data_IF_555303878216
#
_entry.id   IF_555303878216
#
_cell.length_a   1.000
_cell.length_b   1.000
_cell.length_c   1.000
_cell.angle_alpha   90.00
_cell.angle_beta   90.00
_cell.angle_gamma   90.00
#
_symmetry.space_group_name_H-M   'P 1'
#
loop_
_entity.id
_entity.type
_entity.pdbx_description
1 polymer ?
#
# COMPACT_ATOMS: atom_id res chain seq x y z
N UNK A 1 -0.19 -48.37 -3.06
CA UNK A 1 0.73 -47.73 -3.84
C UNK A 1 0.93 -46.13 -3.13
N UNK A 2 1.94 -46.19 -2.77
CA UNK A 2 2.44 -44.75 -1.82
C UNK A 2 2.85 -44.01 -2.60
N UNK A 3 1.91 -42.72 -3.29
CA UNK A 3 2.41 -41.36 -3.58
C UNK A 3 3.02 -41.22 -3.50
N UNK A 4 4.56 -41.19 -3.67
CA UNK A 4 5.74 -40.09 -3.37
C UNK A 4 5.08 -38.98 -3.91
N UNK A 5 5.00 -38.03 -3.35
CA UNK A 5 5.13 -36.32 -3.17
C UNK A 5 6.42 -36.24 -3.35
N UNK A 6 6.89 -36.02 -4.92
CA UNK A 6 8.08 -35.06 -4.95
C UNK A 6 7.59 -33.67 -4.82
N UNK A 7 8.17 -33.07 -3.84
CA UNK A 7 7.94 -31.19 -3.76
C UNK A 7 9.36 -30.89 -5.03
N UNK A 8 8.81 -30.10 -5.78
CA UNK A 8 9.38 -29.51 -6.70
C UNK A 8 9.82 -27.87 -5.87
N UNK A 9 10.53 -27.66 -5.25
CA UNK A 9 11.36 -26.39 -4.76
C UNK A 9 11.65 -25.43 -5.64
N UNK A 10 11.36 -25.73 -7.35
CA UNK A 10 10.97 -24.64 -8.40
C UNK A 10 10.06 -24.09 -8.31
N UNK A 11 8.74 -25.43 -8.49
CA UNK A 11 7.55 -25.03 -8.31
C UNK A 11 7.43 -24.15 -7.64
N UNK A 12 7.80 -24.53 -5.94
CA UNK A 12 6.68 -23.72 -4.85
C UNK A 12 7.70 -22.23 -4.76
N UNK A 13 8.69 -22.41 -5.21
CA UNK A 13 9.94 -20.75 -5.33
C UNK A 13 8.73 -20.11 -6.27
N UNK A 14 8.33 -20.73 -7.32
CA UNK A 14 7.72 -19.65 -8.66
C UNK A 14 6.16 -19.54 -7.67
N UNK A 15 5.36 -20.46 -7.02
CA UNK A 15 4.35 -20.12 -6.27
C UNK A 15 4.39 -19.13 -5.35
N UNK A 16 5.52 -19.23 -4.39
CA UNK A 16 5.72 -18.45 -3.46
C UNK A 16 5.82 -16.75 -4.38
N UNK A 17 6.44 -16.72 -5.24
CA UNK A 17 6.61 -15.40 -5.92
C UNK A 17 5.48 -14.98 -6.43
N UNK A 18 4.68 -15.85 -7.31
CA UNK A 18 3.71 -15.48 -7.89
C UNK A 18 2.57 -15.48 -6.74
N UNK A 19 2.73 -15.45 -5.58
CA UNK A 19 1.76 -15.60 -4.01
C UNK A 19 2.17 -13.87 -3.66
N UNK A 20 3.72 -13.24 -3.36
CA UNK A 20 3.90 -12.14 -3.69
C UNK A 20 2.79 -11.22 -3.72
N UNK A 21 2.37 -10.29 -3.26
CA UNK A 21 1.53 -8.62 -3.66
C UNK A 21 2.54 -8.20 -4.63
N UNK A 22 1.85 -8.49 -5.74
CA UNK A 22 2.74 -7.51 -6.90
C UNK A 22 2.44 -6.12 -6.41
N UNK A 23 4.13 -5.61 -6.29
CA UNK A 23 4.23 -4.25 -5.81
C UNK A 23 4.10 -3.65 -7.05
N UNK A 24 3.13 -2.48 -7.53
CA UNK A 24 3.48 -1.67 -8.81
C UNK A 24 4.58 -1.24 -8.65
N UNK A 25 5.41 -0.73 -9.20
CA UNK A 25 6.23 0.65 -9.99
C UNK A 25 5.73 1.80 -8.61
N UNK A 26 6.90 2.25 -8.06
CA UNK A 26 6.62 3.70 -7.32
C UNK A 26 5.61 3.41 -6.05
N UNK A 27 5.19 1.92 -5.74
CA UNK A 27 4.44 1.90 -4.52
C UNK A 27 4.97 2.37 -3.40
N UNK A 28 5.99 1.85 -2.97
CA UNK A 28 6.57 2.25 -1.77
C UNK A 28 7.26 3.62 -1.79
N UNK A 29 7.47 4.51 -2.54
CA UNK A 29 7.80 5.52 -2.60
C UNK A 29 6.39 6.33 -2.40
N UNK A 30 4.94 5.98 -2.73
CA UNK A 30 3.62 6.68 -2.56
C UNK A 30 3.75 6.45 -1.33
N UNK A 31 3.63 5.11 -0.77
CA UNK A 31 3.54 4.65 0.77
C UNK A 31 4.11 5.75 1.70
N UNK A 32 5.62 6.13 1.63
CA UNK A 32 6.12 6.53 2.47
C UNK A 32 6.32 7.99 2.09
N UNK A 33 5.26 8.67 1.23
CA UNK A 33 4.89 9.67 1.45
C UNK A 33 3.71 9.89 2.17
N UNK A 34 2.47 9.25 2.27
CA UNK A 34 1.49 8.81 3.18
C UNK A 34 1.98 9.10 4.40
N UNK A 35 2.73 8.00 4.86
CA UNK A 35 2.98 7.75 6.05
C UNK A 35 3.66 8.92 6.73
N UNK A 36 4.78 9.68 6.27
CA UNK A 36 5.56 11.08 6.36
C UNK A 36 4.37 12.15 6.26
N UNK A 37 3.07 12.16 5.59
CA UNK A 37 2.04 13.30 5.79
C UNK A 37 1.60 13.08 7.35
N UNK A 38 1.18 11.72 7.46
CA UNK A 38 0.64 11.12 8.50
C UNK A 38 1.72 11.52 9.61
N UNK A 39 2.48 11.07 9.61
CA UNK A 39 3.71 11.64 10.89
C UNK A 39 3.96 12.84 11.03
N UNK A 40 3.89 13.94 10.05
CA UNK A 40 4.13 15.04 10.21
C UNK A 40 2.58 15.99 10.83
N UNK A 41 1.43 15.08 10.56
CA UNK A 41 0.60 15.55 10.97
C UNK A 41 -0.73 16.53 9.93
N UNK A 42 0.31 16.78 9.20
CA UNK A 42 -0.36 16.99 7.73
C UNK A 42 -1.81 16.42 6.57
N UNK A 43 -1.66 15.38 7.77
CA UNK A 43 -3.12 14.59 7.55
C UNK A 43 -3.71 13.45 8.51
N UNK A 44 -4.48 13.69 8.65
CA UNK A 44 -5.00 12.41 9.88
C UNK A 44 -5.53 10.93 8.84
N UNK A 45 -4.85 9.58 9.23
CA UNK A 45 -5.50 8.24 8.82
C UNK A 45 -6.45 7.89 9.36
N UNK A 46 -7.00 7.77 10.33
CA UNK A 46 -7.50 6.95 11.81
C UNK A 46 -7.78 8.52 12.25
N UNK A 47 -9.08 9.04 12.79
CA UNK A 47 -9.46 9.57 13.68
C UNK A 47 -8.86 9.42 14.96
N UNK A 48 -9.46 9.99 16.14
CA UNK A 48 -9.27 9.61 17.43
C UNK A 48 -10.23 8.59 18.28
N UNK A 49 -11.48 8.64 17.54
CA UNK A 49 -12.23 7.01 17.70
C UNK A 49 -11.96 5.97 17.23
N UNK A 50 -10.59 6.01 16.60
CA UNK A 50 -10.15 5.21 16.00
C UNK A 50 -10.75 4.31 14.89
N UNK A 51 -11.70 5.54 13.98
CA UNK A 51 -12.18 5.10 12.82
C UNK A 51 -11.41 5.41 11.87
N UNK A 52 -11.60 4.96 10.24
CA UNK A 52 -10.69 5.47 9.32
C UNK A 52 -11.32 7.14 8.85
N UNK A 53 -10.37 7.67 8.64
CA UNK A 53 -10.85 9.08 8.05
C UNK A 53 -10.21 9.11 7.01
N UNK A 54 -11.43 9.02 6.22
CA UNK A 54 -11.47 8.77 4.75
C UNK A 54 -11.09 9.87 4.00
N UNK A 55 -11.90 11.35 4.48
CA UNK A 55 -10.96 12.15 3.54
C UNK A 55 -9.39 12.43 3.78
N UNK A 56 -9.28 12.19 5.44
CA UNK A 56 -7.75 12.66 5.40
C UNK A 56 -6.97 11.54 4.29
N UNK A 57 -7.39 10.47 3.90
CA UNK A 57 -6.56 9.30 3.08
C UNK A 57 -6.57 9.32 2.09
N UNK A 58 -7.83 9.92 1.26
CA UNK A 58 -7.94 10.43 -0.10
C UNK A 58 -6.89 11.96 -0.30
N UNK A 59 -6.83 12.30 0.94
CA UNK A 59 -5.95 14.00 0.56
C UNK A 59 -4.56 13.40 0.49
N UNK A 60 -4.14 12.58 1.18
CA UNK A 60 -2.67 11.84 1.60
C UNK A 60 -2.82 11.14 -0.28
N UNK A 61 -3.64 10.22 -0.55
CA UNK A 61 -3.95 9.29 -1.56
C UNK A 61 -3.52 10.43 -3.07
N UNK A 62 -4.46 11.30 -2.90
CA UNK A 62 -4.08 12.73 -4.16
C UNK A 62 -2.70 12.94 -4.34
N UNK A 63 -2.41 13.56 -3.18
CA UNK A 63 -0.84 14.73 -2.79
C UNK A 63 0.05 12.73 -3.52
N UNK A 64 0.14 12.13 -2.93
CA UNK A 64 1.10 10.91 -3.37
C UNK A 64 0.58 10.84 -5.11
N UNK A 65 -0.32 10.53 -5.49
CA UNK A 65 -0.66 10.34 -6.64
C UNK A 65 0.13 11.17 -7.82
N UNK A 66 -0.24 12.97 -7.24
CA UNK A 66 0.69 13.71 -8.06
C UNK A 66 2.01 13.81 -8.28
N UNK A 67 2.59 13.28 -6.77
CA UNK A 67 4.55 13.06 -7.10
C UNK A 67 4.74 11.61 -7.55
N UNK A 68 3.99 10.90 -7.96
CA UNK A 68 3.68 9.41 -8.41
C UNK A 68 3.67 9.47 -9.83
N UNK A 69 2.43 10.25 -10.62
CA UNK A 69 2.25 10.46 -11.81
C UNK A 69 3.50 11.88 -12.44
N UNK A 70 4.16 12.66 -11.87
CA UNK A 70 5.75 13.50 -11.97
C UNK A 70 6.73 13.01 -12.12
N UNK A 71 6.69 11.58 -11.16
CA UNK A 71 7.76 10.92 -11.63
C UNK A 71 8.00 9.55 -12.58
N UNK A 72 6.76 9.17 -12.81
CA UNK A 72 6.65 8.03 -13.43
C UNK A 72 6.24 8.38 -15.03
N UNK A 73 5.42 9.45 -14.99
CA UNK A 73 4.77 9.90 -16.28
C UNK A 73 3.45 9.26 -16.87
N UNK A 74 2.83 8.58 -15.26
CA UNK A 74 2.09 7.42 -15.79
C UNK A 74 0.82 8.37 -15.89
N UNK A 75 -0.36 7.48 -16.41
CA UNK A 75 -2.02 8.35 -16.21
C UNK A 75 -2.08 8.68 -14.70
N UNK A 76 -2.97 9.61 -14.55
CA UNK A 76 -4.33 9.93 -13.18
C UNK A 76 -4.78 8.57 -12.30
N UNK A 77 -5.21 8.06 -13.33
CA UNK A 77 -6.22 6.78 -12.77
C UNK A 77 -5.15 5.71 -12.23
N UNK A 78 -3.74 5.32 -13.23
CA UNK A 78 -2.67 4.77 -12.87
C UNK A 78 -2.33 5.15 -11.45
N UNK A 79 -1.91 6.40 -11.55
CA UNK A 79 -1.16 7.16 -10.52
C UNK A 79 -2.19 7.16 -9.07
N UNK A 80 -3.09 7.24 -9.27
CA UNK A 80 -4.64 6.96 -7.91
C UNK A 80 -4.74 5.62 -7.34
N UNK A 81 -4.32 4.69 -8.81
CA UNK A 81 -5.01 3.54 -8.21
C UNK A 81 -3.55 3.23 -7.14
N UNK A 82 -1.88 3.31 -7.61
CA UNK A 82 -1.25 2.63 -6.50
C UNK A 82 -1.03 4.00 -5.14
N UNK A 83 -1.26 5.05 -5.69
CA UNK A 83 -1.39 5.95 -4.49
C UNK A 83 -2.80 5.72 -2.98
N UNK A 84 -3.32 5.52 -3.68
CA UNK A 84 -4.97 4.89 -3.04
C UNK A 84 -4.87 3.44 -2.05
N UNK A 85 -4.12 2.73 -3.17
CA UNK A 85 -3.80 1.14 -2.16
C UNK A 85 -2.63 1.49 -0.89
N UNK A 86 -1.84 2.29 -0.97
CA UNK A 86 -0.63 2.81 -0.41
C UNK A 86 -1.22 3.49 0.98
N UNK A 87 -1.59 4.67 0.52
CA UNK A 87 -2.85 4.99 1.87
C UNK A 87 -3.60 4.37 2.65
N UNK A 88 -4.14 3.02 2.04
CA UNK A 88 -5.11 2.81 2.68
C UNK A 88 -4.17 1.39 3.39
N UNK A 89 -3.45 1.25 2.90
CA UNK A 89 -2.36 0.01 3.93
C UNK A 89 -2.09 1.04 5.28
N UNK A 90 -1.18 2.48 4.95
CA UNK A 90 -0.75 3.09 6.06
C UNK A 90 -1.83 3.52 6.62
N UNK A 91 -3.40 3.49 6.42
CA UNK A 91 -4.41 3.59 7.59
C UNK A 91 -4.55 2.36 8.28
N UNK A 92 -4.71 1.46 7.91
CA UNK A 92 -4.72 0.17 8.27
C UNK A 92 -3.57 -0.07 9.54
N UNK A 93 -2.11 0.15 8.98
CA UNK A 93 -1.15 0.27 10.15
C UNK A 93 -1.00 1.05 10.70
N UNK A 94 -1.67 2.57 10.75
CA UNK A 94 -2.29 3.35 11.71
C UNK A 94 -2.92 2.97 12.95
N UNK A 95 -4.29 2.72 12.24
CA UNK A 95 -5.48 1.92 12.98
C UNK A 95 -4.77 0.90 13.91
N UNK A 96 -4.23 -0.34 13.44
CA UNK A 96 -3.53 -1.30 14.16
C UNK A 96 -2.80 -0.42 15.42
N UNK A 97 -1.34 0.40 15.21
CA UNK A 97 -0.91 0.53 16.20
C UNK A 97 -2.04 1.92 17.45
N UNK A 98 -2.79 1.93 16.75
CA UNK A 98 -4.06 2.91 18.08
C UNK A 98 -4.71 1.62 18.92
N UNK A 99 -5.13 0.69 18.53
CA UNK A 99 -5.62 -0.58 19.27
C UNK A 99 -4.67 -1.14 20.32
N UNK A 100 -3.59 -0.49 20.35
CA UNK A 100 -2.48 -0.77 21.75
C UNK A 100 -1.95 0.02 22.45
#
# INVERSE_FOLDING_TARGET
MSARRSLSWSTALSDMRNDRVQVPAGFLGARGRVEGMARFGKVALVKADGSFDRAGIMTAAAAAAKAHQLTYGSTWAVAMSVALKAAWQAARTARARTAH
#
